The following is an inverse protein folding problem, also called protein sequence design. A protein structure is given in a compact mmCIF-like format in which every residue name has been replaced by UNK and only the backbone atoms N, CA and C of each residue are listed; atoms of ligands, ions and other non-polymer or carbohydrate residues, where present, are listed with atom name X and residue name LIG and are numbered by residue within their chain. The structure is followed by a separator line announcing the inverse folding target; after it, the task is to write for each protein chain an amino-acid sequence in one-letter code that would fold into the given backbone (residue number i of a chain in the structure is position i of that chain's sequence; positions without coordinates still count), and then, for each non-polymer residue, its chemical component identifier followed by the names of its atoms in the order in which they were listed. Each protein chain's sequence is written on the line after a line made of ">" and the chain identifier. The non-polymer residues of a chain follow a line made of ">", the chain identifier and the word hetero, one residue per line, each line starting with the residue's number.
data_IF_092588951932
#
_entry.id   IF_092588951932
#
_cell.length_a   1.000
_cell.length_b   1.000
_cell.length_c   1.000
_cell.angle_alpha   90.00
_cell.angle_beta   90.00
_cell.angle_gamma   90.00
#
_symmetry.space_group_name_H-M   'P 1'
#
loop_
_entity.id
_entity.type
_entity.pdbx_description
1 polymer ?
#
# COMPACT_ATOMS: atom_id res chain seq x y z
N UNK A 1 -4.61 -8.64 -31.84
CA UNK A 1 -4.41 -7.51 -31.14
C UNK A 1 -3.26 -7.29 -30.24
N UNK A 2 -3.29 -5.68 -29.99
CA UNK A 2 -2.06 -5.24 -29.76
C UNK A 2 -2.39 -5.45 -28.24
N UNK A 3 -0.90 -5.80 -27.73
CA UNK A 3 -1.58 -5.57 -25.91
C UNK A 3 -1.15 -4.36 -25.40
N UNK A 4 -2.16 -3.70 -24.34
CA UNK A 4 -2.40 -2.24 -24.02
C UNK A 4 -0.85 -2.13 -23.56
N UNK A 5 -0.44 -0.46 -24.11
CA UNK A 5 0.90 0.10 -23.77
C UNK A 5 0.66 0.37 -22.36
N UNK A 6 2.46 -0.02 -21.66
CA UNK A 6 2.42 0.15 -20.24
C UNK A 6 1.55 1.46 -19.85
N UNK A 7 1.77 3.12 -20.86
CA UNK A 7 1.25 4.18 -20.69
C UNK A 7 -0.18 3.95 -20.43
N UNK A 8 -1.04 2.92 -21.14
CA UNK A 8 -2.34 2.90 -20.79
C UNK A 8 -2.94 2.25 -19.14
N UNK A 9 -1.93 1.84 -18.78
CA UNK A 9 -1.94 0.90 -17.30
C UNK A 9 -2.62 2.18 -16.83
N UNK A 10 -3.47 1.85 -16.23
CA UNK A 10 -4.37 3.11 -15.17
C UNK A 10 -4.22 2.93 -13.89
N UNK A 11 -4.22 1.23 -13.28
CA UNK A 11 -3.98 0.62 -12.05
C UNK A 11 -2.81 1.75 -11.01
N UNK A 12 -3.53 1.85 -9.93
CA UNK A 12 -2.83 2.65 -8.75
C UNK A 12 -2.07 1.71 -7.71
N UNK A 13 -0.86 2.11 -7.04
CA UNK A 13 -0.55 1.52 -5.54
C UNK A 13 -0.20 2.66 -5.13
N UNK A 14 -0.70 2.09 -3.55
CA UNK A 14 -0.47 2.56 -2.21
C UNK A 14 0.58 2.38 -1.95
N UNK A 15 1.34 3.04 -1.44
CA UNK A 15 2.92 2.64 -0.81
C UNK A 15 3.01 2.74 0.53
N UNK A 16 2.98 2.36 1.63
CA UNK A 16 2.69 2.69 3.20
C UNK A 16 3.98 1.62 3.82
N UNK A 17 4.35 2.21 5.16
CA UNK A 17 5.17 1.84 6.07
C UNK A 17 4.31 0.82 6.57
N UNK A 18 4.79 -0.95 6.79
CA UNK A 18 4.42 -1.64 7.84
C UNK A 18 5.24 -2.26 8.99
N UNK A 19 5.19 -2.28 10.29
CA UNK A 19 6.27 -3.04 11.06
C UNK A 19 5.94 -4.43 10.87
N UNK A 20 6.44 -5.43 11.84
CA UNK A 20 6.64 -6.65 11.66
C UNK A 20 5.36 -7.21 12.08
N UNK A 21 4.62 -6.70 12.98
CA UNK A 21 3.27 -7.13 13.48
C UNK A 21 2.35 -6.68 12.62
N UNK A 22 2.67 -5.86 12.19
CA UNK A 22 1.49 -5.26 10.78
C UNK A 22 1.32 -6.52 9.77
N UNK A 23 2.34 -6.57 9.34
CA UNK A 23 2.90 -7.85 8.05
C UNK A 23 2.22 -8.92 8.82
N UNK A 24 2.38 -9.82 9.82
CA UNK A 24 1.95 -10.84 10.47
C UNK A 24 0.49 -10.64 10.66
N UNK A 25 -0.41 -9.87 11.08
CA UNK A 25 -1.83 -9.51 11.21
C UNK A 25 -2.45 -9.51 9.65
N UNK A 26 -1.86 -8.98 8.62
CA UNK A 26 -2.21 -9.29 7.26
C UNK A 26 -1.80 -10.25 6.54
N UNK A 27 -1.01 -11.07 7.11
CA UNK A 27 -0.66 -12.36 6.92
C UNK A 27 -1.82 -13.08 7.01
N UNK A 28 -2.15 -13.48 8.40
CA UNK A 28 -3.05 -13.84 8.83
C UNK A 28 -4.57 -13.88 8.53
N UNK A 29 -4.97 -12.39 8.11
CA UNK A 29 -6.52 -12.31 8.12
C UNK A 29 -6.84 -11.61 6.75
N UNK A 30 -5.55 -11.41 5.86
CA UNK A 30 -6.07 -10.83 4.66
C UNK A 30 -6.73 -9.31 5.06
N UNK A 31 -6.65 -8.50 6.10
CA UNK A 31 -6.35 -7.26 6.38
C UNK A 31 -6.00 -6.13 6.53
N UNK A 32 -5.99 -5.32 5.96
CA UNK A 32 -5.34 -3.96 6.38
C UNK A 32 -5.83 -2.67 6.62
N UNK A 33 -6.59 -2.44 7.44
CA UNK A 33 -6.72 -1.09 8.19
C UNK A 33 -6.24 0.10 7.69
N UNK A 34 -6.60 1.22 7.52
CA UNK A 34 -6.14 2.43 6.88
C UNK A 34 -6.80 3.71 6.61
N UNK A 35 -6.48 4.96 7.16
CA UNK A 35 -7.56 5.82 7.36
C UNK A 35 -7.59 6.74 6.08
N UNK A 36 -6.87 6.10 5.40
CA UNK A 36 -6.07 6.91 3.81
C UNK A 36 -7.84 7.33 3.12
N UNK A 37 -8.43 5.85 3.32
CA UNK A 37 -9.45 5.81 1.94
C UNK A 37 -9.24 5.91 0.56
N UNK A 38 -8.37 5.94 0.03
CA UNK A 38 -7.91 5.87 -1.33
C UNK A 38 -8.30 4.82 -2.19
N UNK A 39 -8.88 4.77 -3.01
CA UNK A 39 -9.01 3.67 -3.93
C UNK A 39 -7.72 3.28 -5.05
N UNK A 40 -7.44 1.83 -4.44
CA UNK A 40 -6.44 1.95 -5.24
C UNK A 40 -6.58 0.24 -5.58
N UNK A 41 -5.65 -0.37 -6.65
CA UNK A 41 -5.56 -1.40 -7.47
C UNK A 41 -4.33 -2.55 -6.37
N UNK A 42 -4.00 -1.91 -5.76
CA UNK A 42 -2.37 -2.51 -4.94
C UNK A 42 -1.90 -1.74 -3.91
N UNK A 43 -1.53 -2.47 -2.54
CA UNK A 43 -0.99 -2.00 -1.65
C UNK A 43 0.66 -2.42 -1.64
N UNK A 44 1.75 -1.59 -1.84
CA UNK A 44 3.14 -1.80 -1.35
C UNK A 44 3.35 -1.48 -0.15
N UNK A 45 3.41 -2.31 0.84
CA UNK A 45 4.08 -2.50 2.77
C UNK A 45 5.69 -2.37 2.69
N UNK A 46 6.11 -1.42 2.95
CA UNK A 46 7.91 -1.34 3.40
C UNK A 46 7.80 -1.54 4.57
N UNK A 47 8.84 -2.94 5.06
CA UNK A 47 9.36 -2.97 6.20
C UNK A 47 10.66 -3.23 6.33
N UNK A 48 10.75 -3.75 7.45
CA UNK A 48 12.73 -3.89 7.43
C UNK A 48 13.00 -5.28 6.95
N UNK A 49 11.69 -6.58 6.78
CA UNK A 49 11.98 -7.64 5.98
C UNK A 49 12.26 -7.19 4.96
N UNK A 50 11.63 -6.30 4.06
CA UNK A 50 11.56 -5.81 2.41
C UNK A 50 10.31 -5.28 2.02
N UNK A 51 10.12 -5.32 0.70
CA UNK A 51 8.99 -4.81 0.53
C UNK A 51 8.28 -5.82 -0.24
N UNK A 52 6.80 -5.86 0.00
CA UNK A 52 5.70 -6.85 -0.24
C UNK A 52 4.64 -6.05 -1.10
N UNK A 53 4.02 -6.50 -2.23
CA UNK A 53 2.87 -5.67 -2.25
C UNK A 53 1.80 -7.19 -2.78
N UNK A 54 0.51 -6.28 -2.25
CA UNK A 54 -0.53 -7.44 -2.56
C UNK A 54 -1.77 -7.07 -3.40
N UNK A 55 -2.78 -7.41 -3.88
CA UNK A 55 -3.93 -6.90 -4.81
C UNK A 55 -4.71 -6.69 -3.78
N UNK A 56 -5.45 -5.53 -4.32
CA UNK A 56 -6.61 -5.09 -3.21
C UNK A 56 -7.63 -5.85 -3.80
N UNK A 57 -8.46 -6.57 -3.07
CA UNK A 57 -9.72 -7.43 -3.09
C UNK A 57 -10.53 -6.90 -3.22
N UNK A 58 -11.11 -6.25 -1.94
CA UNK A 58 -12.27 -5.18 -1.33
C UNK A 58 -12.02 -3.93 -0.82
N UNK A 59 -12.52 -2.88 -0.57
CA UNK A 59 -12.31 -2.03 -0.04
C UNK A 59 -13.82 -1.54 0.90
N UNK A 60 -13.70 -1.66 2.50
CA UNK A 60 -14.88 -1.44 3.09
C UNK A 60 -14.79 -0.31 3.96
N UNK A 61 -15.25 0.85 3.76
CA UNK A 61 -15.58 2.24 4.30
C UNK A 61 -16.33 2.42 5.67
N UNK A 62 -15.48 2.73 6.59
CA UNK A 62 -16.55 3.16 7.58
C UNK A 62 -16.63 2.17 8.92
N UNK A 63 -15.79 1.04 8.73
CA UNK A 63 -15.29 -0.23 9.63
C UNK A 63 -15.26 0.16 11.17
N UNK A 64 -15.60 -0.34 12.26
CA UNK A 64 -14.99 0.08 13.88
C UNK A 64 -13.75 -0.93 13.81
N UNK A 65 -13.03 0.24 14.06
CA UNK A 65 -11.75 -1.00 14.81
C UNK A 65 -11.82 -2.36 15.65
N UNK A 66 -12.46 -2.02 15.99
CA UNK A 66 -13.10 -3.36 17.49
C UNK A 66 -13.37 -4.79 16.60
N UNK A 67 -13.81 -4.05 15.14
CA UNK A 67 -14.31 -5.48 14.89
C UNK A 67 -12.85 -5.99 13.79
N UNK A 68 -11.94 -4.73 13.68
CA UNK A 68 -10.97 -5.53 12.99
C UNK A 68 -9.41 -5.82 14.24
N UNK A 69 -9.68 -5.64 15.04
CA UNK A 69 -8.73 -5.50 16.24
C UNK A 69 -9.68 -6.20 17.54
N UNK A 70 -9.78 -7.02 17.99
CA UNK A 70 -10.46 -7.38 18.76
C UNK A 70 -10.43 -7.12 20.36
N UNK A 71 -9.42 -6.73 20.58
CA UNK A 71 -8.66 -5.95 21.76
C UNK A 71 -8.59 -5.00 21.51
N UNK A 72 -9.32 -3.98 20.70
CA UNK A 72 -9.10 -2.48 21.01
C UNK A 72 -10.41 -1.70 21.35
N UNK A 73 -10.31 -1.21 22.53
CA UNK A 73 -11.26 -0.81 22.75
C UNK A 73 -12.02 1.27 22.23
N UNK A 74 -11.39 0.78 21.14
CA UNK A 74 -11.47 2.06 20.37
C UNK A 74 -13.13 2.28 19.78
N UNK A 75 -13.53 3.58 19.49
CA UNK A 75 -14.76 3.93 18.70
C UNK A 75 -14.77 3.93 17.52
N UNK A 76 -13.33 4.51 17.28
CA UNK A 76 -13.06 5.35 16.06
C UNK A 76 -13.23 3.87 14.92
N UNK A 77 -13.92 4.63 13.16
CA UNK A 77 -13.80 3.91 12.11
C UNK A 77 -12.46 3.80 11.58
N UNK A 78 -12.68 2.86 10.77
CA UNK A 78 -11.45 2.96 9.71
C UNK A 78 -11.98 2.90 8.26
N UNK A 79 -10.84 2.49 7.07
CA UNK A 79 -11.33 1.59 5.70
C UNK A 79 -10.67 0.51 6.22
N UNK A 80 -10.91 -0.56 5.90
CA UNK A 80 -10.64 -1.94 5.93
C UNK A 80 -10.10 -2.14 4.38
N UNK A 81 -8.89 -2.33 3.78
CA UNK A 81 -8.51 -3.21 2.63
C UNK A 81 -8.50 -4.68 2.98
N UNK A 82 -9.51 -5.64 2.22
CA UNK A 82 -8.71 -6.96 1.93
C UNK A 82 -7.89 -7.39 0.98
N UNK A 83 -6.87 -7.83 1.14
CA UNK A 83 -6.02 -7.51 0.35
C UNK A 83 -5.37 -9.51 -0.14
N UNK A 84 -5.32 -9.65 -1.23
CA UNK A 84 -4.43 -10.89 -1.40
C UNK A 84 -3.02 -11.44 -0.51
N UNK A 85 -2.24 -12.40 -1.35
CA UNK A 85 -1.10 -12.74 -0.99
C UNK A 85 -0.37 -12.03 -1.46
N UNK A 86 0.66 -11.57 0.10
CA UNK A 86 1.95 -10.83 -0.44
C UNK A 86 3.04 -11.23 -0.93
N UNK A 87 3.46 -10.79 -2.25
CA UNK A 87 4.18 -11.03 -3.04
C UNK A 87 5.84 -10.31 -2.73
N UNK A 88 6.93 -10.89 -2.35
CA UNK A 88 8.02 -9.75 -2.32
C UNK A 88 8.04 -9.26 -3.99
N UNK A 89 8.76 -7.88 -3.58
CA UNK A 89 9.35 -6.34 -4.60
C UNK A 89 10.71 -6.20 -4.62
N UNK A 90 11.48 -6.68 -4.94
CA UNK A 90 12.79 -5.67 -4.91
C UNK A 90 12.61 -4.49 -4.82
N UNK A 91 12.76 -3.27 -4.04
CA UNK A 91 12.84 -2.25 -3.95
C UNK A 91 13.42 -1.63 -2.81
N UNK A 92 14.39 -0.70 -3.77
CA UNK A 92 15.61 -0.57 -2.44
C UNK A 92 14.78 0.94 -1.68
N UNK A 93 14.46 1.37 -0.29
CA UNK A 93 13.91 2.08 -0.04
C UNK A 93 15.21 3.67 0.55
N UNK A 94 15.54 4.06 -0.53
CA UNK A 94 16.63 6.25 -0.18
C UNK A 94 16.08 6.88 -0.24
N UNK A 95 14.76 7.30 -0.03
CA UNK A 95 13.98 8.37 -0.01
C UNK A 95 12.76 8.24 0.87
N UNK A 96 12.16 9.21 1.55
CA UNK A 96 11.05 9.00 2.47
C UNK A 96 9.45 9.04 1.77
N UNK A 97 9.16 8.15 2.51
CA UNK A 97 7.60 7.56 1.88
C UNK A 97 6.40 9.03 2.01
N UNK A 98 5.96 9.83 0.73
CA UNK A 98 5.41 10.71 1.05
C UNK A 98 3.97 10.35 1.62
N UNK A 99 3.51 11.25 2.81
CA UNK A 99 1.80 11.35 3.36
C UNK A 99 0.98 11.75 2.62
N UNK A 100 -0.04 10.76 2.44
CA UNK A 100 -1.69 11.12 1.95
C UNK A 100 -1.86 10.83 0.65
N UNK A 101 -2.23 11.35 -0.14
CA UNK A 101 -2.33 11.26 -1.47
C UNK A 101 -1.06 11.25 -2.65
N UNK A 102 -0.49 11.73 -2.03
CA UNK A 102 1.39 11.82 -2.61
C UNK A 102 2.02 10.16 -3.02
N UNK A 103 1.67 9.37 -1.93
CA UNK A 103 1.80 7.85 -1.87
C UNK A 103 1.56 7.40 -2.78
N UNK A 104 0.25 7.90 -3.64
CA UNK A 104 -0.60 6.85 -4.48
C UNK A 104 0.46 7.17 -5.80
N UNK A 105 0.96 5.84 -6.47
CA UNK A 105 1.32 5.84 -7.40
C UNK A 105 0.60 5.37 -8.75
N UNK A 106 1.30 5.38 -9.83
CA UNK A 106 0.67 4.43 -11.28
C UNK A 106 1.86 3.41 -10.77
N UNK A 107 0.58 2.04 -10.80
CA UNK A 107 1.60 0.57 -10.27
C UNK A 107 2.68 0.54 -11.23
N UNK A 108 2.34 0.65 -12.72
CA UNK A 108 3.49 0.14 -13.70
C UNK A 108 4.65 0.81 -13.04
N UNK A 109 5.09 2.23 -13.11
CA UNK A 109 6.31 2.90 -12.55
C UNK A 109 6.66 2.53 -10.89
N UNK A 110 6.26 2.07 -9.90
CA UNK A 110 6.40 1.39 -9.04
C UNK A 110 6.69 0.25 -9.41
N UNK A 111 6.17 -0.47 -10.17
CA UNK A 111 7.02 -2.03 -10.78
C UNK A 111 7.96 -2.00 -11.54
N UNK A 112 8.38 -0.97 -12.23
CA UNK A 112 9.70 -0.92 -12.81
C UNK A 112 10.75 0.11 -12.11
N UNK A 113 10.50 0.02 -11.08
CA UNK A 113 11.52 1.02 -9.93
C UNK A 113 12.05 0.31 -9.45
N UNK A 114 13.44 0.28 -9.28
CA UNK A 114 14.33 -0.09 -8.31
C UNK A 114 14.20 0.89 -7.15
N UNK A 115 14.48 1.58 -6.94
CA UNK A 115 14.53 2.79 -5.62
C UNK A 115 13.23 3.33 -5.54
N UNK A 116 12.86 4.12 -4.41
CA UNK A 116 12.12 4.20 -3.58
C UNK A 116 12.16 6.49 -3.82
N UNK A 117 13.22 6.99 -4.48
CA UNK A 117 13.61 8.15 -4.87
C UNK A 117 12.93 7.95 -6.42
N UNK A 118 13.14 6.98 -7.34
CA UNK A 118 12.85 7.22 -9.01
C UNK A 118 11.53 7.00 -8.25
N UNK A 119 10.74 6.67 -7.85
CA UNK A 119 9.34 6.82 -7.50
C UNK A 119 8.50 8.07 -7.06
N UNK A 120 9.59 8.65 -5.74
CA UNK A 120 8.88 9.79 -5.07
C UNK A 120 10.17 11.22 -5.69
N UNK A 121 10.59 11.42 -6.18
CA UNK A 121 11.62 12.23 -6.54
C UNK A 121 10.99 13.47 -6.42
N UNK A 122 10.12 13.86 -6.75
CA UNK A 122 9.20 15.33 -6.60
C UNK A 122 8.66 15.55 -5.15
N UNK A 123 8.88 14.87 -4.53
CA UNK A 123 8.62 14.77 -3.14
C UNK A 123 10.23 15.41 -2.05
N UNK A 124 11.09 14.44 -3.14
CA UNK A 124 12.38 14.74 -2.67
C UNK A 124 12.88 16.25 -3.29
N UNK A 125 12.43 16.84 -4.61
CA UNK A 125 13.15 17.91 -4.56
C UNK A 125 12.69 19.17 -3.58
N UNK A 126 11.71 18.42 -2.56
CA UNK A 126 11.25 20.21 -1.47
C UNK A 126 11.76 20.01 -0.11
N UNK A 127 13.15 19.31 -0.25
CA UNK A 127 13.54 19.17 1.21
C UNK A 127 14.73 20.29 1.07
#
# INVERSE_FOLDING_TARGET
>A
MTEPDPQDDDRLIMVVDATASQLRHIRSTGQYPNLSGHKVDFIAFMSQQGTFVAEVLEIKKGVRLNEVYKDMESKGKTTLYKVGTLVRHDLRRNSKIPRGRKRVVPYSEFMTSKETSSIFRHHRDHY
#
